data_IF_981462796746
#
_entry.id   IF_981462796746
#
_cell.length_a   1.000
_cell.length_b   1.000
_cell.length_c   1.000
_cell.angle_alpha   90.00
_cell.angle_beta   90.00
_cell.angle_gamma   90.00
#
_symmetry.space_group_name_H-M   'P 1'
#
loop_
_entity.id
_entity.type
_entity.pdbx_description
1 polymer ?
#
# COMPACT_ATOMS: atom_id res chain seq x y z
N UNK A 1 44.49 24.20 -2.92
CA UNK A 1 43.20 24.49 -3.39
C UNK A 1 43.32 26.10 -3.86
N UNK A 2 43.33 26.01 -5.05
CA UNK A 2 43.53 27.49 -5.67
C UNK A 2 41.76 27.94 -6.47
N UNK A 3 41.23 28.94 -5.84
CA UNK A 3 40.66 30.04 -5.98
C UNK A 3 39.94 30.04 -7.65
N UNK A 4 39.96 29.27 -8.16
CA UNK A 4 39.39 29.07 -9.73
C UNK A 4 38.05 29.77 -9.46
N UNK A 5 36.85 29.68 -8.90
CA UNK A 5 36.00 30.05 -8.77
C UNK A 5 35.70 31.47 -9.04
N UNK A 6 36.81 32.72 -9.59
CA UNK A 6 36.61 33.92 -9.21
C UNK A 6 36.86 34.09 -10.75
N UNK A 7 36.65 33.31 -11.94
CA UNK A 7 37.27 33.67 -13.53
C UNK A 7 36.33 33.14 -13.96
N UNK A 8 34.84 32.42 -13.32
CA UNK A 8 33.60 31.47 -14.11
C UNK A 8 32.65 33.32 -14.81
N UNK A 9 32.54 33.29 -16.27
CA UNK A 9 31.72 33.81 -16.98
C UNK A 9 30.17 34.53 -16.08
N UNK A 10 30.28 35.53 -15.92
CA UNK A 10 28.79 36.08 -15.17
C UNK A 10 28.02 35.72 -15.25
N UNK A 11 27.70 35.08 -16.72
CA UNK A 11 26.45 34.04 -16.84
C UNK A 11 26.67 32.63 -16.15
N UNK A 12 27.74 32.28 -16.03
CA UNK A 12 27.69 31.15 -15.06
C UNK A 12 26.97 31.03 -13.67
N UNK A 13 27.81 31.93 -13.00
CA UNK A 13 27.49 32.50 -11.41
C UNK A 13 26.23 33.16 -11.79
N UNK A 14 25.49 33.74 -12.32
CA UNK A 14 24.40 34.08 -12.12
C UNK A 14 23.05 32.42 -12.18
N UNK A 15 23.39 31.39 -13.54
CA UNK A 15 22.77 30.47 -13.33
C UNK A 15 23.18 29.32 -12.04
N UNK A 16 23.81 29.28 -11.41
CA UNK A 16 24.43 28.32 -10.12
C UNK A 16 23.56 29.47 -9.22
N UNK A 17 23.63 30.63 -9.19
CA UNK A 17 23.05 31.45 -7.74
C UNK A 17 21.42 30.74 -8.42
N UNK A 18 20.66 30.90 -9.40
CA UNK A 18 19.20 30.61 -9.84
C UNK A 18 18.82 29.22 -9.41
N UNK A 19 19.57 28.21 -9.94
CA UNK A 19 19.64 27.13 -9.50
C UNK A 19 19.49 26.87 -7.97
N UNK A 20 20.57 27.14 -7.20
CA UNK A 20 20.61 26.94 -5.77
C UNK A 20 19.43 27.66 -5.04
N UNK A 21 18.64 28.86 -5.63
CA UNK A 21 17.38 29.28 -5.16
C UNK A 21 16.34 28.41 -5.80
N UNK A 22 16.12 28.17 -6.18
CA UNK A 22 14.70 27.09 -6.75
C UNK A 22 15.19 26.02 -6.25
N UNK A 23 16.00 24.89 -5.88
CA UNK A 23 16.35 24.14 -5.34
C UNK A 23 16.24 24.17 -3.57
N UNK A 24 16.25 25.94 -2.97
CA UNK A 24 15.77 26.08 -1.47
C UNK A 24 14.12 26.60 -1.95
N UNK A 25 13.70 26.71 -2.77
CA UNK A 25 12.22 26.86 -3.38
C UNK A 25 11.72 25.72 -3.02
N UNK A 26 11.85 24.73 -4.00
CA UNK A 26 11.48 23.19 -4.35
C UNK A 26 11.39 22.89 -2.81
N UNK A 27 12.85 22.69 -1.89
CA UNK A 27 12.88 22.06 -0.25
C UNK A 27 11.92 22.33 0.29
N UNK A 28 11.56 24.38 0.53
CA UNK A 28 10.58 24.39 1.60
C UNK A 28 9.44 23.77 1.02
N UNK A 29 8.85 24.18 -0.23
CA UNK A 29 7.91 23.24 -0.58
C UNK A 29 7.28 21.60 -0.27
N UNK A 30 8.47 20.90 -0.33
CA UNK A 30 8.74 19.57 -0.23
C UNK A 30 8.54 19.20 1.03
N UNK A 31 9.33 20.04 2.47
CA UNK A 31 9.58 20.50 3.40
C UNK A 31 8.20 20.30 3.83
N UNK A 32 7.56 21.27 3.84
CA UNK A 32 6.72 21.99 4.31
C UNK A 32 4.96 20.53 4.12
N UNK A 33 4.74 19.85 2.96
CA UNK A 33 4.14 19.07 2.71
C UNK A 33 4.55 17.70 3.20
N UNK A 34 6.14 17.52 3.30
CA UNK A 34 6.29 16.33 4.21
C UNK A 34 6.09 16.64 5.83
N UNK A 35 6.11 17.48 6.54
CA UNK A 35 5.75 18.25 7.72
C UNK A 35 4.23 17.82 7.89
N UNK A 36 3.27 18.01 7.37
CA UNK A 36 2.21 17.92 6.83
C UNK A 36 1.85 16.91 6.60
N UNK A 37 3.09 15.53 5.85
CA UNK A 37 2.68 14.23 5.74
C UNK A 37 2.94 13.48 7.50
N UNK A 38 3.92 13.82 7.83
CA UNK A 38 4.67 13.14 9.12
C UNK A 38 3.40 13.57 10.44
N UNK A 39 2.90 14.39 10.38
CA UNK A 39 1.60 14.95 11.65
C UNK A 39 0.25 13.68 11.36
N UNK A 40 0.32 13.75 9.94
CA UNK A 40 -1.21 12.80 9.22
C UNK A 40 -0.60 11.07 9.80
N UNK A 41 0.57 10.61 9.70
CA UNK A 41 1.25 9.47 10.08
C UNK A 41 1.14 9.40 11.51
N UNK A 42 1.49 10.71 12.26
CA UNK A 42 1.28 10.63 13.71
C UNK A 42 0.25 10.13 14.19
N UNK A 43 -1.19 10.84 13.51
CA UNK A 43 -2.67 10.49 14.07
C UNK A 43 -3.09 8.91 13.39
N UNK A 44 -2.17 8.68 12.56
CA UNK A 44 -2.56 7.24 11.83
C UNK A 44 -2.31 6.19 13.19
N UNK A 45 -0.91 6.54 13.53
CA UNK A 45 -0.37 5.83 14.76
C UNK A 45 -1.13 5.75 15.64
N UNK A 46 -1.75 6.86 16.16
CA UNK A 46 -2.30 6.97 17.09
C UNK A 46 -3.74 6.20 17.93
N UNK A 47 -4.32 5.98 16.07
CA UNK A 47 -5.40 5.52 15.84
C UNK A 47 -5.69 4.00 16.04
N UNK A 48 -6.08 3.32 16.74
CA UNK A 48 -6.69 2.49 17.05
C UNK A 48 -8.32 1.81 16.23
N UNK A 49 -8.33 1.70 15.01
CA UNK A 49 -9.59 1.51 13.97
C UNK A 49 -8.82 1.68 12.37
N UNK A 50 -9.72 0.92 11.87
CA UNK A 50 -9.42 0.71 10.07
C UNK A 50 -9.33 2.59 9.62
N UNK A 51 -8.22 2.78 8.95
CA UNK A 51 -8.00 3.95 8.09
C UNK A 51 -8.58 3.24 6.82
N UNK A 52 -8.40 2.44 6.26
CA UNK A 52 -8.81 1.96 4.71
C UNK A 52 -9.47 1.01 4.57
N UNK A 53 -10.51 0.25 4.51
CA UNK A 53 -11.21 -0.97 3.84
C UNK A 53 -10.07 -1.53 3.51
N UNK A 54 -9.93 -2.61 4.01
CA UNK A 54 -9.27 -3.87 4.00
C UNK A 54 -8.08 -3.76 4.95
N UNK A 55 -8.01 -2.93 6.04
CA UNK A 55 -6.80 -3.16 6.89
C UNK A 55 -7.67 -4.32 7.54
N UNK A 56 -9.09 -3.80 8.06
CA UNK A 56 -9.22 -5.34 8.74
C UNK A 56 -9.10 -6.88 8.17
N UNK A 57 -9.03 -7.11 7.24
CA UNK A 57 -8.34 -8.54 6.80
C UNK A 57 -7.69 -8.91 7.20
N UNK A 58 -6.47 -7.68 6.96
CA UNK A 58 -4.72 -7.95 7.29
C UNK A 58 -4.67 -8.31 8.52
N UNK A 59 -4.92 -7.01 9.51
CA UNK A 59 -5.30 -7.48 11.05
C UNK A 59 -5.98 -8.59 11.68
N UNK A 60 -6.81 -9.13 11.32
CA UNK A 60 -7.34 -10.13 11.38
C UNK A 60 -6.31 -11.76 11.28
N UNK A 61 -5.90 -11.42 9.91
CA UNK A 61 -5.09 -12.37 9.30
C UNK A 61 -3.92 -12.80 10.85
N UNK A 62 -3.36 -11.73 10.87
CA UNK A 62 -2.16 -11.02 12.38
C UNK A 62 -2.55 -11.54 13.52
N UNK A 63 -4.12 -11.59 13.97
CA UNK A 63 -4.53 -12.03 14.92
C UNK A 63 -5.13 -12.96 15.62
N UNK A 64 -5.12 -13.85 13.77
CA UNK A 64 -5.53 -15.26 13.97
C UNK A 64 -4.09 -16.13 14.41
N UNK A 65 -3.44 -15.53 13.53
CA UNK A 65 -1.83 -15.69 14.10
C UNK A 65 -1.40 -15.74 15.71
N UNK A 66 -1.76 -14.78 15.95
CA UNK A 66 -1.31 -14.36 17.49
C UNK A 66 -2.59 -15.13 18.76
N UNK A 67 -3.48 -16.02 17.81
CA UNK A 67 -3.92 -16.78 18.58
C UNK A 67 -3.80 -17.96 18.48
N UNK A 68 -2.86 -18.27 17.71
CA UNK A 68 -1.98 -19.95 17.62
C UNK A 68 -2.99 -20.57 16.14
N UNK A 69 -3.85 -20.05 15.46
CA UNK A 69 -4.60 -20.04 14.21
C UNK A 69 -3.83 -19.79 13.21
N UNK A 70 -4.13 -20.92 12.09
CA UNK A 70 -3.80 -20.32 10.83
C UNK A 70 -4.56 -19.74 9.62
N UNK A 71 -4.43 -18.63 9.38
CA UNK A 71 -5.39 -17.64 8.99
C UNK A 71 -5.72 -18.25 7.05
N UNK A 72 -4.24 -19.07 6.73
CA UNK A 72 -4.91 -19.87 5.49
C UNK A 72 -5.53 -20.95 5.57
N UNK A 73 -5.83 -21.78 6.73
CA UNK A 73 -6.64 -22.97 7.33
C UNK A 73 -8.30 -22.65 6.74
N UNK A 74 -8.36 -23.76 7.09
CA UNK A 74 -10.00 -23.46 6.34
C UNK A 74 -11.14 -23.13 7.46
N UNK A 75 -11.89 -21.68 7.20
CA UNK A 75 -12.40 -21.37 8.48
C UNK A 75 -13.27 -22.11 8.67
N UNK A 76 -13.91 -21.71 10.10
CA UNK A 76 -15.15 -22.30 10.74
C UNK A 76 -16.04 -22.21 9.83
N UNK A 77 -17.04 -23.06 9.75
CA UNK A 77 -18.26 -22.89 9.22
C UNK A 77 -19.52 -21.94 8.69
N UNK A 78 -19.33 -21.44 7.57
CA UNK A 78 -20.01 -19.46 7.21
C UNK A 78 -19.12 -18.95 7.76
N UNK A 79 -17.79 -19.20 8.51
CA UNK A 79 -16.43 -17.75 8.44
C UNK A 79 -16.19 -17.51 7.18
N UNK A 80 -15.89 -16.39 6.81
CA UNK A 80 -14.41 -16.36 5.75
C UNK A 80 -13.60 -15.00 6.08
N UNK A 81 -12.34 -15.70 5.67
CA UNK A 81 -11.11 -15.28 6.50
C UNK A 81 -10.04 -14.83 4.58
N UNK A 82 -9.95 -13.78 4.44
CA UNK A 82 -9.15 -13.13 3.28
C UNK A 82 -7.98 -13.07 3.58
N UNK A 83 -7.06 -14.14 3.98
CA UNK A 83 -6.15 -13.91 3.93
C UNK A 83 -4.60 -13.57 2.51
N UNK A 84 -5.71 -12.82 1.67
CA UNK A 84 -4.91 -12.50 0.39
C UNK A 84 -3.25 -12.45 0.07
N UNK A 85 -2.39 -12.32 0.99
CA UNK A 85 -1.10 -12.03 1.24
C UNK A 85 0.07 -12.73 1.34
N UNK A 86 0.85 -13.20 1.23
CA UNK A 86 2.00 -13.97 1.91
C UNK A 86 2.48 -13.63 3.32
N UNK A 87 2.69 -14.47 4.61
CA UNK A 87 2.65 -14.68 5.76
C UNK A 87 3.01 -13.18 6.63
N UNK A 88 3.99 -12.51 5.63
CA UNK A 88 5.04 -11.97 6.65
C UNK A 88 4.13 -10.55 7.38
N UNK A 89 3.06 -9.91 6.41
CA UNK A 89 2.78 -8.39 7.41
C UNK A 89 1.82 -9.02 8.33
N UNK A 90 1.43 -10.02 8.13
CA UNK A 90 0.46 -11.16 9.32
C UNK A 90 1.54 -11.41 10.28
N UNK A 91 2.54 -11.88 10.00
CA UNK A 91 3.44 -11.99 11.14
C UNK A 91 4.07 -10.92 11.89
N UNK A 92 4.19 -9.52 11.18
CA UNK A 92 4.35 -8.20 11.42
C UNK A 92 3.57 -8.08 13.17
N UNK A 93 1.75 -8.22 12.26
CA UNK A 93 0.75 -7.60 13.33
C UNK A 93 0.75 -8.80 14.28
N UNK A 94 1.09 -10.08 14.31
CA UNK A 94 0.81 -11.11 15.38
C UNK A 94 1.59 -10.70 16.48
N UNK A 95 3.14 -10.64 15.92
CA UNK A 95 4.24 -9.95 16.93
C UNK A 95 4.22 -8.94 17.92
N UNK A 96 3.59 -7.95 17.19
CA UNK A 96 3.30 -6.86 17.77
C UNK A 96 2.12 -6.15 18.46
N UNK A 97 0.79 -7.43 18.11
CA UNK A 97 -0.13 -7.02 18.56
C UNK A 97 -0.70 -6.65 20.45
N UNK A 98 0.23 -7.04 21.20
CA UNK A 98 0.57 -6.48 22.60
C UNK A 98 0.61 -5.16 22.67
N UNK A 99 0.93 -4.18 21.57
CA UNK A 99 0.70 -2.71 21.66
C UNK A 99 -0.31 -2.48 20.65
N UNK A 100 -0.89 -2.83 20.32
CA UNK A 100 -2.67 -2.70 19.43
C UNK A 100 -2.30 -3.16 18.41
N UNK A 101 -3.79 -3.20 18.11
CA UNK A 101 -3.80 -4.74 16.91
C UNK A 101 -3.66 -3.56 15.25
N UNK A 102 -4.02 -2.21 14.88
CA UNK A 102 -3.43 -1.92 14.08
C UNK A 102 -1.52 -1.05 14.06
N UNK A 103 -1.81 -0.53 15.19
CA UNK A 103 -0.19 -0.52 15.56
C UNK A 103 0.89 -1.10 14.60
N UNK A 104 0.93 -1.83 15.01
CA UNK A 104 2.16 -2.59 14.75
C UNK A 104 2.98 -2.91 13.06
N UNK A 105 1.88 -3.05 12.37
CA UNK A 105 2.59 -2.80 10.54
C UNK A 105 2.39 -1.66 10.18
N UNK A 106 1.55 -0.40 10.74
CA UNK A 106 1.82 1.08 10.47
C UNK A 106 3.10 1.46 10.73
N UNK A 107 3.32 1.05 12.24
CA UNK A 107 4.84 1.64 12.24
C UNK A 107 5.69 0.97 11.04
N UNK A 108 6.15 -0.04 11.24
CA UNK A 108 6.69 -1.04 9.89
C UNK A 108 7.13 0.22 8.76
N UNK A 109 5.50 0.17 8.48
CA UNK A 109 5.26 0.64 6.75
C UNK A 109 5.82 2.63 6.98
N UNK A 110 5.60 2.96 8.10
CA UNK A 110 5.96 3.83 8.29
C UNK A 110 7.89 4.21 8.17
N UNK A 111 8.67 3.26 9.07
CA UNK A 111 9.70 3.31 9.19
C UNK A 111 10.21 2.74 7.51
N UNK A 112 9.67 1.97 6.94
CA UNK A 112 10.18 1.75 5.84
C UNK A 112 10.11 2.65 4.49
N UNK A 113 8.82 3.76 4.59
CA UNK A 113 8.78 4.71 3.90
C UNK A 113 10.20 6.13 4.05
N UNK A 114 10.46 6.02 5.85
CA UNK A 114 11.28 6.64 6.13
C UNK A 114 12.77 6.10 6.00
N UNK A 115 12.93 4.93 5.75
CA UNK A 115 14.64 4.22 5.15
C UNK A 115 14.51 4.81 3.57
N UNK A 116 13.63 4.85 3.04
CA UNK A 116 13.06 4.66 1.87
C UNK A 116 13.97 6.01 1.28
N UNK A 117 13.39 7.45 2.35
CA UNK A 117 13.63 8.81 2.33
C UNK A 117 15.17 8.82 2.50
N UNK A 118 15.52 8.45 3.76
CA UNK A 118 17.09 8.47 3.66
C UNK A 118 17.78 7.48 2.87
N UNK A 119 17.45 6.87 2.35
CA UNK A 119 18.12 6.09 1.11
C UNK A 119 18.22 6.93 -0.19
N UNK A 120 17.18 8.13 -0.21
CA UNK A 120 17.20 8.67 -1.48
C UNK A 120 18.20 10.33 -1.26
N UNK A 121 17.65 10.40 0.16
CA UNK A 121 19.05 11.50 0.92
C UNK A 121 20.51 11.44 0.51
N UNK A 122 21.04 9.51 1.12
CA UNK A 122 21.93 9.15 1.14
C UNK A 122 22.75 9.02 -0.35
N UNK A 123 21.49 8.69 -1.55
CA UNK A 123 22.00 8.54 -2.62
C UNK A 123 21.96 9.88 -3.71
N UNK A 124 21.60 11.29 -2.93
CA UNK A 124 21.39 12.49 -3.37
C UNK A 124 23.12 13.24 -3.16
N UNK A 125 24.10 13.16 -4.32
CA UNK A 125 26.05 13.47 -4.04
C UNK A 125 25.64 15.31 -4.23
N UNK A 126 24.73 15.44 -4.57
CA UNK A 126 25.35 17.05 -5.55
C UNK A 126 24.65 18.51 -4.38
N UNK A 127 24.12 18.17 -3.42
CA UNK A 127 24.33 18.95 -2.31
C UNK A 127 23.39 18.08 -0.94
N UNK A 128 23.47 18.51 0.09
CA UNK A 128 22.82 19.09 1.45
C UNK A 128 21.31 18.90 1.28
N UNK A 129 21.12 20.52 0.60
CA UNK A 129 19.55 20.75 -0.20
C UNK A 129 19.26 20.04 -0.97
N UNK A 130 19.86 19.53 -1.93
CA UNK A 130 19.40 18.34 -2.59
C UNK A 130 18.90 17.00 -2.37
N UNK A 131 19.50 17.28 -1.69
CA UNK A 131 19.10 15.83 -0.62
C UNK A 131 18.05 15.55 0.10
N UNK A 132 17.54 16.82 0.98
CA UNK A 132 16.44 17.14 2.00
C UNK A 132 15.55 17.43 0.75
N UNK A 133 15.58 18.17 0.09
CA UNK A 133 14.81 18.31 -1.22
C UNK A 133 14.06 16.69 -1.79
N UNK A 134 14.53 15.80 -2.43
CA UNK A 134 14.42 14.64 -2.55
C UNK A 134 13.80 13.99 -1.79
N UNK A 135 14.68 14.02 -0.46
CA UNK A 135 13.76 12.80 1.09
C UNK A 135 12.44 13.51 0.97
N UNK A 136 12.43 14.88 1.34
CA UNK A 136 11.29 15.26 1.42
C UNK A 136 10.03 15.56 0.67
N UNK A 137 10.69 15.60 -1.09
CA UNK A 137 9.38 15.35 -1.72
C UNK A 137 9.21 13.80 -1.77
N UNK A 138 9.91 13.07 -1.78
CA UNK A 138 9.15 11.84 -1.70
C UNK A 138 7.92 11.49 -0.58
N UNK A 139 8.30 12.10 0.90
CA UNK A 139 7.24 11.88 1.72
C UNK A 139 6.45 12.77 1.43
N UNK A 140 6.24 13.84 0.31
CA UNK A 140 5.37 15.02 0.03
C UNK A 140 4.32 14.12 -0.95
N UNK A 141 4.75 12.64 -1.73
CA UNK A 141 4.17 12.79 -3.02
C UNK A 141 2.77 11.66 -2.06
N UNK A 142 1.17 12.02 -2.87
CA UNK A 142 0.28 11.42 -2.91
C UNK A 142 0.11 9.82 -2.47
N UNK A 143 0.92 9.20 -3.09
CA UNK A 143 0.71 7.46 -3.01
C UNK A 143 1.10 7.45 -1.60
N UNK A 144 2.01 8.11 -1.34
CA UNK A 144 3.46 8.06 0.12
C UNK A 144 2.62 8.45 0.86
N UNK A 145 2.41 9.42 1.05
CA UNK A 145 1.36 9.95 2.24
C UNK A 145 0.20 9.47 2.62
N UNK A 146 -0.69 8.70 1.45
CA UNK A 146 -2.44 8.42 1.80
C UNK A 146 -1.56 6.75 2.50
N UNK A 147 -0.68 6.37 1.79
CA UNK A 147 -0.47 5.22 1.87
C UNK A 147 0.08 4.13 2.50
N UNK A 148 1.84 4.69 3.29
CA UNK A 148 2.69 4.36 3.92
C UNK A 148 2.49 3.99 5.16
N UNK A 149 0.81 4.95 5.77
CA UNK A 149 0.86 5.00 7.51
C UNK A 149 -0.33 3.45 7.48
N UNK A 150 -0.61 2.97 6.38
CA UNK A 150 -1.61 2.01 6.64
C UNK A 150 -1.43 0.55 6.71
N UNK A 151 -1.99 -0.20 7.27
CA UNK A 151 -1.63 -1.51 7.97
C UNK A 151 -1.65 -2.06 6.83
N UNK A 152 -1.30 -2.01 5.74
CA UNK A 152 -1.28 -2.97 4.44
C UNK A 152 0.08 -3.48 4.21
N UNK A 153 0.19 -4.54 3.21
CA UNK A 153 1.90 -4.83 3.02
C UNK A 153 2.65 -3.88 2.34
N UNK A 154 1.81 -3.10 1.33
CA UNK A 154 2.55 -2.39 0.21
C UNK A 154 3.93 -2.12 0.35
N UNK A 155 3.91 -0.75 1.34
CA UNK A 155 5.05 -0.15 1.98
C UNK A 155 6.14 -1.19 2.53
N UNK A 156 6.05 -1.50 2.81
CA UNK A 156 7.06 -3.25 3.10
C UNK A 156 7.57 -3.44 2.29
N UNK A 157 6.77 -4.36 1.19
CA UNK A 157 7.59 -4.48 0.23
C UNK A 157 8.00 -3.86 -0.72
N UNK A 158 7.94 -2.14 -0.97
CA UNK A 158 8.43 -1.44 -1.95
C UNK A 158 9.75 -0.97 -1.51
N UNK A 159 10.12 -0.86 -0.10
CA UNK A 159 11.37 -1.13 0.88
C UNK A 159 12.23 -2.20 0.82
N UNK A 160 11.71 -3.08 0.89
CA UNK A 160 12.68 -4.66 0.86
C UNK A 160 13.41 -4.12 -0.74
N UNK A 161 11.91 -3.76 -2.09
CA UNK A 161 12.48 -4.04 -3.45
C UNK A 161 13.13 -3.22 -3.55
N UNK A 162 13.40 -2.09 -2.79
CA UNK A 162 14.24 -1.09 -3.28
C UNK A 162 15.89 -1.29 -2.86
N UNK A 163 15.57 -1.80 -1.35
CA UNK A 163 16.86 -2.22 -0.92
C UNK A 163 17.86 -3.28 -1.22
N UNK A 164 17.14 -4.27 -1.87
CA UNK A 164 17.44 -5.46 -2.53
C UNK A 164 18.14 -4.85 -3.99
N UNK A 165 17.72 -3.78 -4.93
CA UNK A 165 18.05 -3.30 -5.67
C UNK A 165 19.48 -2.29 -5.29
N UNK A 166 19.25 -1.40 -4.38
CA UNK A 166 20.08 -0.46 -3.62
C UNK A 166 21.83 -1.26 -3.43
N UNK A 167 21.42 -2.85 -2.90
CA UNK A 167 22.31 -3.64 -2.15
C UNK A 167 23.08 -4.30 -3.59
N UNK A 168 22.36 -4.59 -4.56
CA UNK A 168 23.02 -5.48 -5.18
C UNK A 168 24.09 -4.77 -5.73
N UNK A 169 25.12 -6.30 -5.93
CA UNK A 169 26.44 -5.64 -5.89
C UNK A 169 27.73 -6.76 -6.08
N UNK A 170 28.35 -6.76 -7.01
CA UNK A 170 29.53 -8.45 -6.98
C UNK A 170 29.81 -8.84 -5.86
N UNK A 171 30.08 -8.43 -4.55
CA UNK A 171 30.56 -8.90 -3.31
C UNK A 171 29.28 -9.71 -2.57
N UNK A 172 29.66 -10.71 -2.09
CA UNK A 172 28.96 -11.31 -0.90
C UNK A 172 27.90 -10.83 -0.22
N UNK A 173 28.93 -9.98 0.25
CA UNK A 173 28.80 -9.18 1.64
C UNK A 173 27.34 -7.90 1.43
N UNK A 174 27.60 -8.14 -0.17
CA UNK A 174 26.26 -6.86 -0.45
C UNK A 174 24.92 -8.01 -1.23
N UNK A 175 25.59 -8.51 -1.92
CA UNK A 175 24.54 -9.97 -2.82
C UNK A 175 23.55 -10.66 -1.76
N UNK A 176 24.14 -10.89 -0.55
CA UNK A 176 23.34 -11.93 0.65
C UNK A 176 22.33 -11.14 0.99
N UNK A 177 22.63 -9.74 1.50
CA UNK A 177 21.27 -8.61 1.83
C UNK A 177 20.52 -8.69 0.89
N UNK A 178 20.97 -8.40 -0.46
CA UNK A 178 19.74 -8.05 -1.55
C UNK A 178 19.19 -9.04 -2.07
N UNK A 179 19.69 -10.77 -1.97
CA UNK A 179 18.83 -11.55 -2.18
C UNK A 179 17.92 -11.90 -0.94
N UNK A 180 18.25 -11.81 0.03
CA UNK A 180 17.17 -11.88 1.66
C UNK A 180 15.75 -10.72 1.25
N UNK A 181 16.36 -9.30 0.97
CA UNK A 181 15.40 -8.18 0.84
C UNK A 181 14.79 -8.62 -0.86
N UNK A 182 15.22 -9.46 -1.76
CA UNK A 182 14.65 -9.49 -2.65
C UNK A 182 13.35 -10.55 -2.42
N UNK A 183 14.19 -12.06 -1.21
CA UNK A 183 13.57 -12.91 -1.10
C UNK A 183 11.82 -12.54 -0.31
N UNK A 184 12.44 -11.37 0.85
CA UNK A 184 11.45 -10.60 1.78
C UNK A 184 10.01 -10.02 1.28
N UNK A 185 10.69 -9.13 0.32
CA UNK A 185 9.53 -8.43 -0.81
C UNK A 185 8.29 -9.30 -1.40
N UNK A 186 8.75 -10.23 -1.89
CA UNK A 186 7.89 -11.41 -2.30
C UNK A 186 7.23 -12.06 -1.04
N UNK A 187 7.88 -12.56 -0.15
CA UNK A 187 7.35 -13.11 0.90
C UNK A 187 6.41 -11.56 2.18
N UNK A 188 6.22 -10.80 1.31
CA UNK A 188 5.28 -9.88 1.59
C UNK A 188 4.32 -9.59 0.84
N UNK A 189 4.78 -8.85 -0.77
CA UNK A 189 3.83 -9.16 -1.86
C UNK A 189 4.20 -9.87 -3.09
N UNK A 190 3.28 -10.28 -3.61
CA UNK A 190 3.56 -10.97 -5.07
C UNK A 190 4.24 -9.96 -6.33
N UNK A 191 3.23 -8.42 -6.01
CA UNK A 191 3.80 -7.77 -7.29
C UNK A 191 4.89 -7.06 -6.90
N UNK A 192 5.82 -7.70 -6.03
CA UNK A 192 7.24 -7.36 -6.28
C UNK A 192 8.37 -7.83 -7.31
N UNK A 193 7.52 -8.54 -7.72
CA UNK A 193 8.37 -9.54 -8.77
C UNK A 193 8.34 -8.94 -10.05
N UNK A 194 7.52 -7.72 -10.49
CA UNK A 194 8.05 -6.94 -11.39
C UNK A 194 9.12 -6.32 -11.66
N UNK A 195 9.60 -5.40 -10.64
CA UNK A 195 10.46 -4.69 -10.40
C UNK A 195 11.76 -5.93 -10.43
N UNK A 196 11.77 -6.50 -9.42
CA UNK A 196 12.74 -7.81 -9.67
C UNK A 196 13.29 -8.40 -10.75
N UNK A 197 11.85 -9.01 -11.30
CA UNK A 197 12.40 -9.36 -12.96
C UNK A 197 13.15 -8.66 -13.76
N UNK A 198 12.52 -7.28 -13.86
CA UNK A 198 13.66 -6.16 -14.53
C UNK A 198 14.46 -6.05 -14.45
N UNK A 199 15.12 -5.63 -12.78
CA UNK A 199 16.13 -5.42 -12.41
C UNK A 199 17.15 -7.08 -12.54
N UNK A 200 16.60 -8.00 -12.22
CA UNK A 200 17.42 -8.92 -12.08
C UNK A 200 17.80 -9.56 -14.18
N UNK A 201 16.90 -9.28 -14.48
CA UNK A 201 16.89 -9.37 -16.74
C UNK A 201 18.11 -8.36 -16.60
N UNK A 202 18.26 -7.43 -16.39
CA UNK A 202 19.76 -6.15 -16.45
C UNK A 202 20.39 -6.72 -16.06
N UNK A 203 20.81 -7.25 -14.62
CA UNK A 203 21.95 -7.91 -14.11
C UNK A 203 22.16 -9.14 -14.96
N UNK A 204 21.26 -9.71 -15.18
CA UNK A 204 22.06 -11.15 -16.29
C UNK A 204 22.72 -10.73 -17.67
N UNK A 205 21.88 -9.59 -17.84
CA UNK A 205 22.75 -9.12 -19.50
C UNK A 205 24.21 -8.58 -19.45
N UNK A 206 24.09 -7.42 -17.85
CA UNK A 206 25.14 -6.47 -17.94
C UNK A 206 26.04 -6.84 -17.01
N UNK A 207 25.89 -7.24 -15.83
CA UNK A 207 26.34 -7.85 -14.69
C UNK A 207 26.51 -8.97 -14.16
N UNK A 208 26.80 -10.09 -15.24
CA UNK A 208 26.36 -11.11 -14.71
C UNK A 208 26.89 -11.96 -13.31
N UNK A 209 27.69 -11.61 -12.54
CA UNK A 209 28.91 -11.96 -11.48
C UNK A 209 27.62 -11.42 -10.51
N UNK A 210 26.74 -10.02 -10.29
CA UNK A 210 26.13 -9.28 -9.33
C UNK A 210 24.91 -10.67 -9.55
N UNK A 211 24.07 -10.62 -10.66
CA UNK A 211 23.31 -11.38 -11.37
C UNK A 211 22.90 -12.91 -10.10
N UNK A 212 24.18 -13.70 -10.56
CA UNK A 212 24.66 -14.98 -10.02
C UNK A 212 24.72 -14.81 -8.66
N UNK A 213 24.80 -13.88 -7.49
CA UNK A 213 25.04 -13.85 -6.53
C UNK A 213 24.34 -12.83 -5.59
N UNK A 214 23.33 -12.52 -6.65
CA UNK A 214 22.30 -12.25 -5.92
C UNK A 214 21.07 -12.92 -5.89
N UNK A 215 20.89 -14.19 -7.24
CA UNK A 215 20.12 -14.94 -7.09
C UNK A 215 20.46 -16.29 -6.64
N UNK A 216 21.50 -16.18 -5.78
CA UNK A 216 21.80 -17.42 -5.05
C UNK A 216 21.21 -17.22 -4.11
N UNK A 217 21.72 -15.80 -3.05
CA UNK A 217 21.22 -15.33 -2.50
C UNK A 217 19.56 -15.30 -1.90
N UNK A 218 18.82 -15.12 -2.90
CA UNK A 218 17.61 -15.25 -3.31
C UNK A 218 16.79 -16.34 -2.86
N UNK A 219 17.93 -17.25 -3.84
CA UNK A 219 17.47 -18.99 -3.78
C UNK A 219 17.26 -19.56 -2.50
N UNK A 220 18.60 -19.05 -1.63
CA UNK A 220 18.66 -19.48 -0.75
C UNK A 220 17.60 -18.90 0.67
N UNK A 221 17.40 -17.63 0.75
CA UNK A 221 16.75 -17.05 1.62
C UNK A 221 15.16 -17.12 1.38
N UNK A 222 14.80 -17.44 -0.01
CA UNK A 222 13.49 -18.11 -0.70
C UNK A 222 13.16 -19.53 0.20
N UNK A 223 14.10 -20.49 -0.23
CA UNK A 223 14.21 -21.68 0.27
C UNK A 223 13.63 -21.78 1.95
N UNK A 224 14.30 -21.27 2.77
CA UNK A 224 13.81 -21.03 4.20
C UNK A 224 12.93 -20.24 4.74
N UNK A 225 12.10 -19.06 3.93
CA UNK A 225 11.04 -18.69 3.86
C UNK A 225 9.69 -19.86 3.72
N UNK A 226 9.81 -20.57 2.42
CA UNK A 226 9.01 -21.61 1.91
C UNK A 226 9.54 -22.73 3.06
N UNK A 227 10.12 -23.11 3.42
CA UNK A 227 10.40 -24.37 4.68
C UNK A 227 9.69 -23.79 5.88
N UNK A 228 9.75 -22.42 6.27
CA UNK A 228 9.10 -21.76 7.49
C UNK A 228 7.53 -21.30 7.12
N UNK A 229 6.88 -21.55 6.20
CA UNK A 229 5.96 -21.73 5.86
C UNK A 229 5.37 -22.94 5.96
N UNK A 230 5.90 -23.80 5.16
CA UNK A 230 5.74 -25.23 5.45
C UNK A 230 5.39 -25.95 6.66
N UNK A 231 6.01 -25.47 7.53
CA UNK A 231 5.98 -25.92 8.96
C UNK A 231 4.90 -24.82 9.67
N UNK A 232 4.46 -23.83 9.39
CA UNK A 232 3.85 -22.86 10.23
C UNK A 232 2.44 -22.58 9.78
N UNK A 233 2.04 -22.96 8.43
CA UNK A 233 1.24 -23.00 7.87
C UNK A 233 0.56 -24.10 6.57
N UNK A 234 -0.73 -24.35 6.29
CA UNK A 234 -1.17 -24.86 5.38
C UNK A 234 -1.23 -24.60 3.82
N UNK A 235 -0.05 -25.07 3.10
CA UNK A 235 0.52 -24.76 1.76
C UNK A 235 -0.48 -24.38 0.83
N UNK A 236 -1.80 -25.55 1.40
CA UNK A 236 -2.59 -25.39 0.03
C UNK A 236 -3.68 -24.67 0.16
N UNK A 237 -3.71 -23.71 1.57
CA UNK A 237 -4.67 -22.54 2.08
C UNK A 237 -3.97 -21.33 1.26
N UNK A 238 -2.22 -21.48 1.23
CA UNK A 238 -1.88 -20.12 0.53
C UNK A 238 -1.68 -20.45 -0.58
N UNK A 239 -1.60 -21.04 -1.07
CA UNK A 239 -1.82 -20.98 -2.77
C UNK A 239 -3.11 -20.55 -2.96
N UNK A 240 -4.45 -21.16 -2.30
CA UNK A 240 -5.63 -20.43 -2.72
C UNK A 240 -5.85 -19.21 -1.98
N UNK A 241 -5.46 -18.70 -0.73
CA UNK A 241 -5.94 -17.02 -0.81
C UNK A 241 -4.69 -16.46 -1.33
N UNK A 242 -3.46 -16.55 -1.72
CA UNK A 242 -2.67 -15.75 -2.12
C UNK A 242 -2.66 -15.97 -3.56
N UNK A 243 -3.01 -16.48 -4.44
CA UNK A 243 -2.91 -17.06 -5.59
C UNK A 243 -4.01 -16.97 -6.60
N UNK A 244 -5.06 -18.19 -6.23
CA UNK A 244 -6.55 -18.15 -6.77
C UNK A 244 -7.58 -17.05 -6.50
N UNK A 245 -7.42 -16.70 -5.40
CA UNK A 245 -8.52 -15.79 -4.72
C UNK A 245 -7.90 -14.13 -5.01
N UNK A 246 -6.79 -13.91 -5.17
CA UNK A 246 -6.60 -12.75 -5.61
C UNK A 246 -6.51 -12.99 -7.28
N UNK A 247 -6.32 -13.94 -7.76
CA UNK A 247 -6.47 -14.05 -9.49
C UNK A 247 -7.80 -13.20 -9.83
N UNK A 248 -8.37 -12.11 -9.25
CA UNK A 248 -9.53 -10.94 -9.44
C UNK A 248 -8.90 -10.50 -11.10
N UNK A 249 -10.33 -10.32 -11.74
CA UNK A 249 -10.90 -9.99 -12.86
C UNK A 249 -9.47 -8.72 -13.42
N UNK A 250 -9.21 -8.51 -14.50
CA UNK A 250 -8.68 -7.48 -15.21
C UNK A 250 -9.53 -6.15 -15.76
N UNK A 251 -9.44 -5.37 -15.28
CA UNK A 251 -10.47 -4.21 -15.38
C UNK A 251 -9.25 -3.11 -16.04
N UNK A 252 -9.69 -2.89 -18.04
CA UNK A 252 -8.72 -1.76 -18.34
C UNK A 252 -9.09 -0.44 -17.59
N UNK A 253 -10.53 -0.40 -17.21
CA UNK A 253 -10.54 1.23 -16.91
C UNK A 253 -9.71 1.79 -15.40
N UNK A 254 -9.76 0.88 -14.74
CA UNK A 254 -9.01 0.90 -13.85
C UNK A 254 -7.30 1.10 -13.89
N UNK A 255 -6.98 0.08 -14.89
CA UNK A 255 -5.62 0.43 -15.21
C UNK A 255 -5.40 1.81 -15.54
N UNK A 256 -6.34 2.23 -16.62
CA UNK A 256 -6.42 3.83 -17.35
C UNK A 256 -6.30 4.85 -16.05
N UNK A 257 -7.34 4.60 -15.48
CA UNK A 257 -7.23 5.70 -13.95
C UNK A 257 -5.82 5.71 -13.71
N UNK A 258 -5.13 4.33 -12.50
CA UNK A 258 -4.20 4.33 -12.07
C UNK A 258 -3.23 4.77 -12.87
N UNK A 259 -2.71 5.00 -14.14
CA UNK A 259 -1.77 5.85 -15.53
C UNK A 259 -2.50 7.17 -15.25
N UNK A 260 -3.62 6.98 -15.42
CA UNK A 260 -3.98 8.82 -15.41
C UNK A 260 -3.55 9.53 -14.10
N UNK A 261 -3.96 9.01 -12.73
CA UNK A 261 -3.35 9.41 -11.54
C UNK A 261 -2.34 9.62 -11.32
N UNK A 262 -1.73 8.36 -11.80
CA UNK A 262 0.45 8.31 -11.60
C UNK A 262 1.16 9.07 -12.26
N UNK A 263 0.75 9.50 -13.85
CA UNK A 263 0.89 10.81 -14.81
C UNK A 263 0.56 11.88 -14.04
N UNK A 264 -0.59 12.37 -13.60
CA UNK A 264 -0.82 13.29 -12.89
C UNK A 264 0.35 13.71 -11.44
N UNK A 265 0.22 12.84 -10.67
CA UNK A 265 1.07 12.77 -9.45
C UNK A 265 2.67 12.31 -9.65
N UNK A 266 2.82 11.34 -10.46
CA UNK A 266 4.51 11.15 -10.50
C UNK A 266 5.02 11.84 -11.61
N UNK A 267 3.97 12.18 -12.85
CA UNK A 267 5.05 11.96 -14.10
C UNK A 267 5.83 12.33 -14.19
N UNK A 268 6.33 13.67 -13.98
CA UNK A 268 7.71 14.41 -13.45
C UNK A 268 8.77 13.79 -13.08
N UNK A 269 8.64 12.96 -11.78
CA UNK A 269 9.41 12.54 -11.47
C UNK A 269 9.90 11.00 -12.10
N UNK A 270 8.75 10.08 -12.70
CA UNK A 270 8.74 9.28 -13.53
C UNK A 270 9.96 9.57 -14.58
N UNK A 271 9.46 10.64 -14.93
CA UNK A 271 10.51 10.73 -16.38
C UNK A 271 11.95 11.35 -16.24
N UNK A 272 11.90 12.38 -15.29
CA UNK A 272 13.01 12.59 -14.83
C UNK A 272 14.28 11.39 -13.93
N UNK A 273 13.28 10.47 -13.61
CA UNK A 273 13.86 9.41 -12.95
C UNK A 273 14.32 8.46 -14.18
N UNK A 274 13.89 8.18 -14.95
CA UNK A 274 14.26 7.31 -16.08
C UNK A 274 15.20 7.94 -17.03
N UNK A 275 14.77 9.37 -17.19
CA UNK A 275 16.26 9.91 -18.44
C UNK A 275 17.41 9.83 -17.48
N UNK A 276 17.30 10.00 -16.25
CA UNK A 276 18.46 10.02 -15.53
C UNK A 276 19.08 9.08 -14.81
N UNK A 277 18.34 7.39 -14.66
CA UNK A 277 18.83 6.98 -14.40
C UNK A 277 19.72 6.11 -15.36
N UNK A 278 20.98 5.57 -14.29
CA UNK A 278 21.69 4.39 -15.42
C UNK A 278 21.27 2.65 -15.22
N UNK A 279 21.37 1.96 -16.17
CA UNK A 279 21.16 0.68 -16.14
C UNK A 279 20.43 0.02 -15.28
N UNK A 280 20.80 -0.95 -14.40
CA UNK A 280 19.80 -1.29 -13.13
C UNK A 280 18.58 -0.18 -12.41
N UNK A 281 18.71 1.18 -12.27
CA UNK A 281 17.88 1.65 -11.92
C UNK A 281 16.85 2.19 -13.10
N UNK A 282 17.35 2.74 -13.88
CA UNK A 282 16.37 2.71 -15.03
C UNK A 282 15.58 1.00 -15.04
N UNK A 283 15.77 0.02 -15.39
CA UNK A 283 15.18 -1.22 -14.83
C UNK A 283 14.01 -1.28 -14.23
N UNK A 284 14.62 -0.50 -12.63
CA UNK A 284 13.66 -0.56 -11.51
C UNK A 284 12.65 0.45 -11.48
N UNK A 285 12.89 1.29 -12.41
CA UNK A 285 11.70 2.31 -12.53
C UNK A 285 11.14 1.63 -13.78
N UNK A 286 11.49 1.06 -14.87
CA UNK A 286 10.39 0.57 -15.96
C UNK A 286 10.16 -0.50 -15.27
N UNK A 287 10.28 -1.56 -14.43
CA UNK A 287 9.85 -2.53 -13.32
C UNK A 287 8.48 -1.83 -12.97
N UNK A 288 8.92 -1.07 -11.99
CA UNK A 288 7.61 -0.24 -10.68
C UNK A 288 6.51 -0.20 -12.22
N UNK A 289 7.00 0.52 -13.32
CA UNK A 289 5.72 1.12 -14.03
C UNK A 289 4.79 -0.11 -14.71
N UNK A 290 5.52 -1.01 -14.66
CA UNK A 290 5.06 -2.53 -15.08
C UNK A 290 3.73 -3.15 -14.40
N UNK A 291 4.24 -2.52 -12.79
CA UNK A 291 3.16 -2.74 -11.92
C UNK A 291 1.98 -2.20 -11.70
N UNK A 292 2.27 -0.81 -12.57
CA UNK A 292 1.01 0.32 -12.48
C UNK A 292 0.45 -0.23 -13.60
N UNK A 293 0.95 -0.60 -14.95
CA UNK A 293 0.33 -1.16 -16.17
C UNK A 293 -0.78 -2.54 -15.82
N UNK A 294 0.24 -3.57 -15.39
CA UNK A 294 -0.84 -5.05 -14.78
C UNK A 294 -1.35 -4.75 -13.30
N UNK A 295 -1.44 -4.22 -12.76
CA UNK A 295 -2.09 -3.49 -11.46
C UNK A 295 -3.73 -3.35 -11.84
N UNK A 296 -4.27 -3.37 -13.03
CA UNK A 296 -5.38 -3.15 -13.20
C UNK A 296 -6.87 -4.04 -12.74
N UNK A 297 -6.61 -4.44 -11.88
CA UNK A 297 -7.23 -5.65 -11.21
C UNK A 297 -8.28 -5.28 -10.46
N UNK A 298 -9.88 -5.48 -10.44
CA UNK A 298 -10.82 -4.90 -9.47
C UNK A 298 -10.28 -5.27 -8.31
N UNK A 299 -9.86 -3.84 -7.26
CA UNK A 299 -9.77 -3.38 -5.99
C UNK A 299 -8.47 -2.98 -6.08
N UNK A 300 -8.10 -3.04 -6.75
CA UNK A 300 -6.60 -2.16 -7.13
C UNK A 300 -6.47 -0.94 -7.13
N UNK A 301 -5.91 0.09 -6.42
CA UNK A 301 -6.03 1.80 -5.92
C UNK A 301 -4.76 2.01 -5.89
N UNK A 302 -4.26 3.65 -5.61
CA UNK A 302 -3.14 4.57 -5.39
C UNK A 302 -1.94 3.47 -4.79
N UNK A 303 -2.24 2.15 -3.95
CA UNK A 303 -0.93 1.61 -3.67
C UNK A 303 0.21 1.31 -4.58
N UNK A 304 -0.53 0.98 -5.29
CA UNK A 304 0.66 0.45 -7.10
C UNK A 304 1.53 1.58 -7.29
N UNK A 305 1.40 2.73 -7.08
CA UNK A 305 2.12 3.94 -7.48
C UNK A 305 3.16 4.02 -6.52
N UNK A 306 3.07 3.03 -5.36
CA UNK A 306 4.70 3.54 -4.76
C UNK A 306 5.73 2.93 -5.30
N UNK A 307 5.76 1.70 -5.67
CA UNK A 307 6.91 1.38 -6.31
C UNK A 307 7.48 2.27 -7.39
N UNK A 308 6.58 2.72 -8.35
CA UNK A 308 7.09 4.22 -9.52
C UNK A 308 7.46 5.61 -8.26
N UNK A 309 6.90 5.65 -7.36
CA UNK A 309 7.35 6.70 -6.22
C UNK A 309 9.10 6.53 -6.21
N UNK A 310 8.69 5.12 -5.26
CA UNK A 310 10.47 5.17 -4.56
C UNK A 310 11.61 5.04 -5.83
N UNK A 311 11.45 4.07 -7.02
CA UNK A 311 11.93 3.96 -7.66
C UNK A 311 12.31 5.22 -8.88
N UNK A 312 11.50 6.05 -8.62
CA UNK A 312 11.97 6.92 -9.85
C UNK A 312 12.76 8.35 -8.65
N UNK A 313 12.53 8.86 -7.50
CA UNK A 313 12.88 9.04 -6.27
C UNK A 313 14.52 8.57 -6.55
N UNK A 314 15.06 7.57 -6.13
CA UNK A 314 16.02 6.96 -6.01
C UNK A 314 16.84 6.95 -7.13
N UNK A 315 16.37 6.53 -8.25
CA UNK A 315 16.43 7.22 -10.05
C UNK A 315 17.46 8.79 -10.05
N UNK A 316 16.24 9.57 -9.34
CA UNK A 316 16.96 10.88 -9.97
C UNK A 316 17.96 10.98 -8.41
N UNK A 317 17.70 10.79 -7.26
CA UNK A 317 18.70 10.99 -6.64
C UNK A 317 20.46 10.46 -7.00
N UNK A 318 20.80 9.30 -7.55
CA UNK A 318 21.69 8.76 -8.24
C UNK A 318 22.29 9.84 -9.11
N UNK A 319 21.59 10.47 -9.64
CA UNK A 319 22.52 11.42 -10.97
C UNK A 319 21.91 12.78 -11.28
N UNK A 320 21.16 13.46 -10.43
CA UNK A 320 20.45 14.78 -10.31
C UNK A 320 21.94 15.79 -10.59
N UNK A 321 22.01 16.83 -10.76
CA UNK A 321 23.11 17.67 -10.31
C UNK A 321 22.27 19.11 -10.14
N UNK A 322 23.24 19.98 -9.22
CA UNK A 322 22.54 20.79 -8.60
C UNK A 322 22.66 22.19 -9.21
N UNK A 323 22.74 22.28 -9.85
CA UNK A 323 23.21 23.57 -11.41
C UNK A 323 22.21 23.28 -12.06
N UNK A 324 21.16 22.59 -12.61
CA UNK A 324 19.97 22.01 -13.12
C UNK A 324 19.18 22.91 -12.98
N UNK A 325 18.67 24.26 -13.07
CA UNK A 325 17.33 24.95 -13.06
C UNK A 325 16.40 24.01 -12.97
N UNK A 326 16.14 23.52 -13.90
CA UNK A 326 15.11 23.17 -14.46
C UNK A 326 14.51 21.95 -13.69
N UNK A 327 15.37 21.19 -13.17
CA UNK A 327 14.41 20.04 -12.68
C UNK A 327 14.06 20.48 -10.95
N UNK A 328 14.40 20.86 -10.17
CA UNK A 328 13.36 21.28 -9.20
C UNK A 328 12.27 22.39 -9.21
N UNK A 329 12.28 23.50 -10.59
CA UNK A 329 10.94 23.74 -10.78
C UNK A 329 10.24 22.63 -11.64
N UNK A 330 10.42 21.84 -12.21
CA UNK A 330 9.56 20.68 -12.44
C UNK A 330 9.10 20.15 -11.38
N UNK A 331 9.86 19.63 -10.65
CA UNK A 331 9.36 18.48 -9.42
C UNK A 331 8.81 19.73 -8.75
N UNK A 332 9.08 20.62 -7.76
CA UNK A 332 8.16 21.91 -7.19
C UNK A 332 6.67 21.85 -8.18
N UNK A 333 6.92 22.08 -9.52
CA UNK A 333 5.16 22.26 -10.19
C UNK A 333 4.19 20.80 -9.84
N UNK A 334 5.36 19.93 -10.02
CA UNK A 334 4.72 18.33 -9.68
C UNK A 334 4.05 18.43 -8.61
N UNK A 335 4.83 18.27 -7.42
CA UNK A 335 4.00 18.79 -5.98
C UNK A 335 2.80 20.01 -6.10
N UNK A 336 2.99 20.89 -6.39
CA UNK A 336 2.08 21.67 -6.06
C UNK A 336 0.83 21.25 -6.92
N UNK A 337 1.06 20.62 -8.27
CA UNK A 337 -0.16 20.31 -8.57
C UNK A 337 -0.92 18.76 -7.58
N UNK A 338 0.03 17.93 -7.27
CA UNK A 338 -0.71 17.06 -6.27
C UNK A 338 -1.52 17.61 -5.07
N UNK A 339 -0.91 18.73 -4.41
CA UNK A 339 -1.08 19.21 -3.21
C UNK A 339 -2.71 20.33 -3.40
N UNK A 340 -2.21 20.86 -4.80
CA UNK A 340 -3.80 21.37 -5.38
C UNK A 340 -5.09 20.35 -5.46
N UNK A 341 -4.53 18.99 -6.06
CA UNK A 341 -5.61 18.35 -6.16
C UNK A 341 -6.15 17.52 -4.91
N UNK A 342 -5.08 17.47 -3.70
CA UNK A 342 -5.83 17.23 -2.57
C UNK A 342 -6.35 18.16 -1.85
N UNK A 343 -5.86 19.40 -1.88
CA UNK A 343 -6.88 21.11 -1.95
C UNK A 343 -8.61 20.76 -2.35
N UNK A 344 -8.56 20.45 -3.45
CA UNK A 344 -9.98 20.69 -3.94
C UNK A 344 -11.13 19.43 -4.10
N UNK A 345 -10.25 17.93 -3.10
CA UNK A 345 -10.83 16.74 -2.84
C UNK A 345 -11.19 16.04 -4.26
N UNK A 346 -10.14 15.90 -4.93
CA UNK A 346 -10.32 15.69 -6.51
C UNK A 346 -9.29 13.99 -6.30
N UNK A 347 -8.16 13.99 -4.99
CA UNK A 347 -7.79 13.33 -4.64
C UNK A 347 -7.87 13.58 -3.01
N UNK A 348 -8.45 12.38 -2.44
CA UNK A 348 -8.94 12.33 -0.57
C UNK A 348 -7.92 11.64 -0.09
N UNK A 349 -6.52 12.11 0.21
CA UNK A 349 -6.41 11.56 1.54
C UNK A 349 -7.48 11.06 2.86
N UNK A 350 -7.43 9.84 3.36
CA UNK A 350 -7.66 9.05 4.47
C UNK A 350 -8.63 10.23 5.45
N UNK A 351 -9.90 9.98 5.24
CA UNK A 351 -10.45 10.80 6.50
C UNK A 351 -10.68 10.20 7.86
N UNK A 352 -9.50 10.83 8.55
CA UNK A 352 -9.72 9.83 9.79
C UNK A 352 -10.35 10.20 10.86
N UNK A 353 -11.15 11.53 10.63
CA UNK A 353 -12.12 11.58 11.60
C UNK A 353 -13.55 10.87 11.20
N UNK A 354 -13.95 10.83 9.87
CA UNK A 354 -14.56 9.93 9.47
C UNK A 354 -14.53 8.27 9.97
N UNK A 355 -13.32 7.81 9.57
CA UNK A 355 -12.71 6.51 10.31
C UNK A 355 -13.10 6.39 12.06
N UNK A 356 -12.34 7.31 12.58
CA UNK A 356 -13.10 7.49 14.12
C UNK A 356 -14.29 7.50 14.32
N UNK A 357 -15.27 8.57 14.09
CA UNK A 357 -16.80 8.57 13.74
C UNK A 357 -17.52 6.79 13.66
N UNK A 358 -16.66 6.33 12.82
CA UNK A 358 -17.66 4.62 12.22
C UNK A 358 -17.11 3.83 13.51
N UNK A 359 -16.02 3.85 14.02
CA UNK A 359 -15.57 3.09 15.13
C UNK A 359 -16.30 3.44 16.21
N UNK A 360 -16.17 4.94 17.18
CA UNK A 360 -17.02 5.55 17.88
C UNK A 360 -18.70 4.49 17.85
N UNK A 361 -19.25 4.97 16.68
CA UNK A 361 -20.45 4.15 15.91
C UNK A 361 -20.70 2.97 16.50
N UNK A 362 -20.04 2.01 16.50
CA UNK A 362 -19.65 0.83 16.85
C UNK A 362 -19.14 0.16 18.32
N UNK A 363 -19.18 1.35 19.30
CA UNK A 363 -18.71 1.10 20.20
C UNK A 363 -19.88 0.40 21.58
N UNK A 364 -21.37 0.84 21.12
CA UNK A 364 -22.04 -0.29 21.44
C UNK A 364 -22.58 -1.20 21.39
N UNK A 365 -22.26 -1.90 20.19
CA UNK A 365 -22.12 -3.07 20.09
C UNK A 365 -21.56 -4.05 20.74
N UNK A 366 -22.30 -5.53 21.02
CA UNK A 366 -22.45 -6.16 22.10
C UNK A 366 -21.20 -7.35 21.46
N UNK A 367 -19.77 -7.75 22.15
CA UNK A 367 -19.07 -8.44 22.19
C UNK A 367 -19.30 -9.79 21.16
N UNK A 368 -20.17 -10.35 21.68
CA UNK A 368 -20.56 -11.51 21.50
C UNK A 368 -21.48 -11.39 20.27
N UNK A 369 -22.36 -10.34 19.91
CA UNK A 369 -22.95 -10.42 18.66
C UNK A 369 -22.26 -10.86 16.86
N UNK A 370 -22.89 -11.55 16.60
CA UNK A 370 -22.64 -11.85 15.00
C UNK A 370 -23.37 -10.52 14.08
N UNK A 371 -22.02 -10.42 13.61
CA UNK A 371 -21.91 -9.22 12.99
C UNK A 371 -21.76 -9.49 11.41
N UNK A 372 -22.57 -8.61 10.04
CA UNK A 372 -22.04 -8.64 9.25
C UNK A 372 -21.67 -7.46 8.87
N UNK A 373 -20.14 -7.06 8.72
CA UNK A 373 -19.96 -5.90 8.23
C UNK A 373 -18.99 -5.65 6.91
N UNK A 374 -19.27 -4.53 6.51
CA UNK A 374 -18.65 -3.87 5.27
C UNK A 374 -16.97 -4.02 5.21
N UNK A 375 -16.69 -2.76 6.68
CA UNK A 375 -15.48 -2.78 7.02
C UNK A 375 -15.13 -3.55 7.99
N UNK A 376 -14.92 -4.46 8.11
CA UNK A 376 -14.16 -5.65 9.43
C UNK A 376 -13.79 -4.98 10.56
N UNK A 377 -12.25 -4.28 10.19
CA UNK A 377 -11.58 -3.05 10.75
C UNK A 377 -12.21 -2.46 11.98
N UNK A 378 -13.24 -2.06 11.68
CA UNK A 378 -14.86 -1.69 12.72
C UNK A 378 -15.19 -2.13 14.07
N UNK A 379 -14.86 -3.35 13.40
CA UNK A 379 -15.18 -4.84 14.73
C UNK A 379 -14.32 -4.75 15.55
N UNK A 380 -13.22 -5.34 14.44
CA UNK A 380 -12.00 -5.38 15.54
C UNK A 380 -11.18 -4.56 16.34
N UNK A 381 -11.61 -2.96 16.05
CA UNK A 381 -11.24 -2.16 16.77
C UNK A 381 -12.09 -1.90 18.07
N UNK A 382 -13.21 -2.60 18.28
CA UNK A 382 -13.98 -3.06 19.37
C UNK A 382 -14.09 -4.43 19.91
N UNK A 383 -12.95 -4.89 19.86
CA UNK A 383 -12.78 -6.61 19.84
C UNK A 383 -13.61 -7.49 19.75
N UNK A 384 -14.44 -7.02 18.55
CA UNK A 384 -15.39 -8.03 17.96
C UNK A 384 -14.71 -8.67 16.74
N UNK A 385 -14.49 -10.41 16.58
CA UNK A 385 -13.97 -10.90 15.88
C UNK A 385 -14.75 -10.94 14.65
N UNK A 386 -14.58 -10.50 13.02
CA UNK A 386 -15.32 -10.58 11.81
C UNK A 386 -15.85 -11.81 11.69
N UNK A 387 -17.11 -11.80 11.38
CA UNK A 387 -17.65 -13.14 10.56
C UNK A 387 -16.97 -12.84 9.29
N UNK A 388 -17.14 -12.04 8.21
CA UNK A 388 -16.50 -12.31 6.94
C UNK A 388 -15.79 -10.83 6.93
N UNK A 389 -14.12 -11.49 6.92
CA UNK A 389 -13.22 -9.96 7.70
C UNK A 389 -12.71 -9.44 6.03
N UNK A 390 -13.01 -9.76 4.88
CA UNK A 390 -13.03 -8.55 3.33
C UNK A 390 -14.35 -9.07 2.37
N UNK A 391 -15.27 -8.13 2.64
CA UNK A 391 -16.62 -8.53 2.13
C UNK A 391 -16.42 -8.45 0.66
N UNK A 392 -15.58 -7.89 0.52
CA UNK A 392 -15.03 -7.14 -1.15
C UNK A 392 -14.32 -8.62 -1.71
N UNK A 393 -13.44 -9.37 -0.51
CA UNK A 393 -13.27 -10.25 -1.95
C UNK A 393 -14.31 -11.84 -2.09
N UNK A 394 -14.56 -11.69 -0.90
CA UNK A 394 -15.69 -12.56 -0.48
C UNK A 394 -16.49 -12.78 -1.47
N UNK A 395 -17.31 -11.71 -1.83
CA UNK A 395 -18.46 -11.04 -2.78
C UNK A 395 -17.95 -11.58 -4.22
N UNK A 396 -16.49 -11.06 -4.60
CA UNK A 396 -16.07 -11.43 -5.91
C UNK A 396 -15.83 -12.78 -6.06
N UNK A 397 -15.18 -13.66 -5.09
CA UNK A 397 -15.50 -14.71 -5.18
C UNK A 397 -16.59 -15.68 -5.64
N UNK A 398 -17.78 -15.38 -4.51
CA UNK A 398 -19.16 -15.57 -4.72
C UNK A 398 -19.29 -15.40 -6.18
N UNK A 399 -19.26 -14.56 -6.62
CA UNK A 399 -19.62 -14.09 -7.99
C UNK A 399 -18.98 -14.43 -9.43
N UNK A 400 -17.73 -15.17 -8.78
CA UNK A 400 -17.24 -16.16 -9.74
C UNK A 400 -17.35 -17.46 -10.05
N UNK A 401 -18.20 -17.88 -8.81
CA UNK A 401 -18.65 -19.03 -8.25
C UNK A 401 -17.17 -20.25 -7.29
N UNK A 402 -16.19 -19.28 -7.54
CA UNK A 402 -15.15 -19.77 -6.55
C UNK A 402 -15.50 -20.23 -5.42
N UNK A 403 -16.11 -19.79 -4.70
CA UNK A 403 -16.77 -20.68 -3.52
C UNK A 403 -18.53 -20.53 -2.99
N UNK A 404 -18.91 -21.37 -2.33
CA UNK A 404 -20.40 -21.06 -2.19
C UNK A 404 -20.38 -19.83 -1.43
N UNK A 405 -21.70 -19.69 -1.76
CA UNK A 405 -22.16 -18.37 -1.08
C UNK A 405 -23.22 -18.65 0.30
N UNK A 406 -22.53 -18.95 1.67
CA UNK A 406 -22.47 -19.22 2.56
C UNK A 406 -23.37 -17.77 3.59
N UNK A 407 -23.05 -16.73 3.23
CA UNK A 407 -23.91 -15.47 3.96
C UNK A 407 -24.67 -15.16 3.25
N UNK A 408 -25.27 -14.96 2.13
CA UNK A 408 -26.53 -14.24 1.70
C UNK A 408 -27.71 -15.61 2.12
N UNK A 409 -27.80 -16.78 2.34
CA UNK A 409 -28.72 -17.34 2.84
C UNK A 409 -29.18 -17.14 4.64
N UNK A 410 -28.02 -16.72 5.64
CA UNK A 410 -27.71 -16.75 7.02
C UNK A 410 -28.39 -15.41 7.23
N UNK A 411 -28.28 -14.47 6.55
CA UNK A 411 -29.14 -12.85 5.94
C UNK A 411 -30.24 -13.46 5.93
N UNK A 412 -30.78 -13.89 4.83
CA UNK A 412 -32.55 -14.32 4.86
C UNK A 412 -32.69 -15.00 6.30
N UNK A 413 -31.91 -15.61 6.60
CA UNK A 413 -32.51 -16.67 8.02
C UNK A 413 -32.41 -15.53 9.40
N UNK A 414 -32.31 -14.25 9.22
CA UNK A 414 -31.90 -12.99 9.89
C UNK A 414 -31.08 -13.38 11.29
N UNK A 415 -29.97 -14.66 10.44
CA UNK A 415 -28.90 -14.93 11.69
C UNK A 415 -27.94 -14.08 12.27
N UNK A 416 -27.78 -12.79 12.00
CA UNK A 416 -26.74 -11.73 12.65
C UNK A 416 -27.49 -11.09 12.57
N UNK A 417 -27.04 -10.34 14.13
CA UNK A 417 -27.44 -9.39 15.20
C UNK A 417 -27.67 -7.76 14.61
N UNK A 418 -26.63 -7.58 13.41
CA UNK A 418 -26.43 -6.42 13.29
C UNK A 418 -25.66 -6.79 11.49
N UNK A 419 -26.65 -6.07 10.55
CA UNK A 419 -25.34 -5.85 9.71
C UNK A 419 -25.15 -4.06 9.28
N UNK A 420 -23.70 -3.54 9.17
CA UNK A 420 -23.27 -2.84 8.81
C UNK A 420 -22.81 -2.54 7.73
N UNK A 421 -23.20 -1.11 7.13
CA UNK A 421 -22.80 -0.87 5.68
C UNK A 421 -22.42 0.82 5.70
N UNK A 422 -21.31 0.91 4.90
CA UNK A 422 -21.23 2.53 4.86
C UNK A 422 -21.80 3.12 3.88
N UNK A 423 -23.40 2.84 3.09
CA UNK A 423 -23.42 3.09 1.93
C UNK A 423 -25.36 2.88 2.22
N UNK A 424 -26.03 3.93 2.15
CA UNK A 424 -27.59 2.99 2.19
C UNK A 424 -27.66 2.64 1.18
N UNK A 425 -28.09 1.02 1.72
CA UNK A 425 -28.28 -0.39 0.87
C UNK A 425 -29.49 -0.08 -0.39
N UNK A 426 -30.83 0.46 0.31
CA UNK A 426 -31.76 1.18 -0.76
C UNK A 426 -31.81 1.92 -1.38
N UNK A 427 -30.44 2.69 -1.28
CA UNK A 427 -30.26 3.32 -2.32
C UNK A 427 -28.56 2.81 -3.43
N UNK A 428 -27.99 2.00 -3.17
CA UNK A 428 -27.03 1.34 -3.53
C UNK A 428 -26.32 1.53 -5.04
N UNK A 429 -27.91 1.64 -6.03
CA UNK A 429 -27.25 2.20 -7.12
C UNK A 429 -26.56 3.23 -7.22
N UNK A 430 -26.78 4.48 -6.41
CA UNK A 430 -26.24 5.69 -6.39
C UNK A 430 -25.09 5.81 -5.62
N UNK A 431 -24.75 4.71 -5.28
CA UNK A 431 -23.20 4.63 -4.70
C UNK A 431 -22.34 4.57 -5.84
N UNK A 432 -20.83 4.24 -5.44
CA UNK A 432 -19.42 4.60 -6.19
C UNK A 432 -19.66 2.86 -6.81
N UNK A 433 -18.65 2.45 -8.13
CA UNK A 433 -18.73 1.41 -8.56
C UNK A 433 -18.36 0.01 -7.75
N UNK A 434 -16.75 0.48 -6.87
CA UNK A 434 -16.54 0.18 -5.55
C UNK A 434 -17.38 -0.35 -4.62
N UNK A 435 -18.06 0.67 -4.12
CA UNK A 435 -19.21 -0.07 -3.13
C UNK A 435 -20.09 -0.71 -3.37
N UNK A 436 -20.27 -0.34 -4.50
CA UNK A 436 -21.54 -1.67 -5.08
C UNK A 436 -21.16 -3.29 -5.09
N UNK A 437 -19.58 -3.10 -5.57
CA UNK A 437 -19.19 -4.04 -5.55
C UNK A 437 -18.72 -5.17 -4.33
N UNK A 438 -18.87 -4.34 -3.30
CA UNK A 438 -19.18 -5.12 -1.96
C UNK A 438 -20.20 -5.82 -1.55
N UNK A 439 -21.43 -5.55 -1.92
CA UNK A 439 -23.04 -5.80 -1.99
C UNK A 439 -22.95 -6.58 -3.40
N UNK A 440 -23.37 -7.80 -3.36
CA UNK A 440 -23.75 -8.13 -4.22
C UNK A 440 -25.72 -8.03 -3.99
N UNK A 441 -26.19 -8.11 -5.08
CA UNK A 441 -27.66 -7.96 -5.62
C UNK A 441 -28.64 -8.92 -4.94
N UNK A 442 -28.19 -9.74 -4.98
CA UNK A 442 -28.88 -10.70 -3.87
C UNK A 442 -28.59 -10.45 -2.40
N UNK A 443 -27.33 -9.96 -1.72
CA UNK A 443 -27.17 -9.92 -0.46
C UNK A 443 -28.22 -9.12 -0.28
N UNK A 444 -27.64 -7.42 -0.73
CA UNK A 444 -28.90 -6.19 -0.62
C UNK A 444 -29.93 -6.97 -0.79
N UNK A 445 -30.75 -7.75 -1.36
CA UNK A 445 -32.20 -8.00 -1.23
C UNK A 445 -32.32 -8.47 -0.01
N UNK A 446 -31.28 -9.29 0.44
CA UNK A 446 -31.63 -10.14 1.79
C UNK A 446 -31.81 -9.19 2.59
N UNK A 447 -30.91 -8.16 2.79
CA UNK A 447 -30.67 -7.37 4.35
C UNK A 447 -32.02 -6.55 3.80
N UNK A 448 -32.65 -5.81 2.66
CA UNK A 448 -33.57 -5.36 2.93
C UNK A 448 -34.83 -6.20 3.28
N UNK A 449 -34.91 -7.36 3.08
CA UNK A 449 -36.01 -8.00 3.19
C UNK A 449 -36.54 -8.69 5.22
N UNK A 450 -34.83 -8.82 5.35
CA UNK A 450 -35.13 -10.22 6.90
C UNK A 450 -34.63 -8.59 8.20
N UNK A 451 -34.08 -7.46 7.36
CA UNK A 451 -33.61 -6.30 8.31
C UNK A 451 -34.36 -5.43 8.48
N UNK A 452 -34.57 -3.97 8.86
CA UNK A 452 -34.84 -2.98 9.27
C UNK A 452 -33.83 -1.96 9.19
N UNK A 453 -33.44 -0.67 9.05
CA UNK A 453 -32.53 0.38 9.21
C UNK A 453 -32.65 0.46 10.57
N UNK A 454 -32.10 0.77 11.41
CA UNK A 454 -32.00 0.98 13.03
C UNK A 454 -31.54 2.60 12.86
N UNK A 455 -29.76 2.74 12.72
CA UNK A 455 -29.27 4.10 12.55
C UNK A 455 -28.66 4.03 11.01
N UNK A 456 -28.94 5.12 10.84
CA UNK A 456 -28.73 5.61 9.41
C UNK A 456 -27.31 7.22 9.28
N UNK A 457 -26.16 7.04 9.37
CA UNK A 457 -26.03 8.17 9.18
C UNK A 457 -24.86 8.54 7.88
N UNK A 458 -24.32 9.31 7.30
CA UNK A 458 -23.26 9.17 6.51
C UNK A 458 -22.09 8.08 6.36
N UNK A 459 -22.19 7.51 5.97
CA UNK A 459 -20.80 6.31 6.44
C UNK A 459 -20.92 5.29 7.44
N UNK A 460 -22.06 5.16 7.83
CA UNK A 460 -22.36 4.37 9.00
C UNK A 460 -24.44 3.79 9.20
N UNK A 461 -24.62 2.98 8.15
CA UNK A 461 -25.54 2.17 8.48
C UNK A 461 -26.19 1.11 8.94
N UNK A 462 -26.69 0.77 9.84
CA UNK A 462 -26.80 -0.50 10.89
C UNK A 462 -27.68 -0.81 10.76
N UNK A 463 -28.62 -1.84 10.31
CA UNK A 463 -29.53 -3.00 9.90
C UNK A 463 -29.69 -3.82 11.52
N UNK A 464 -30.73 -4.17 11.74
CA UNK A 464 -31.40 -4.90 13.05
C UNK A 464 -32.65 -6.06 12.10
N UNK A 465 -32.35 -6.78 12.70
CA UNK A 465 -33.47 -8.30 12.45
C UNK A 465 -34.97 -7.50 12.27
N UNK A 466 -36.13 -7.95 11.39
CA UNK A 466 -36.58 -7.32 11.55
C UNK A 466 -37.96 -8.64 12.34
N UNK A 467 -38.37 -8.40 14.18
CA UNK A 467 -38.30 -8.89 14.84
C UNK A 467 -39.81 -10.10 14.29
N UNK A 468 -39.82 -11.23 14.14
CA UNK A 468 -40.90 -11.84 13.66
C UNK A 468 -42.14 -11.51 14.09
N UNK A 469 -43.43 -10.92 14.01
CA UNK A 469 -44.66 -10.75 14.68
C UNK A 469 -45.17 -11.66 15.34
#
# INVERSE_FOLDING_TARGET
MTDSSLLAPATERRTVAISRFLWAVYAAIAAALASFTLVQWWSALSFEGPMVYGEGAVVNAGLLIARGLDPYGPPAAGVFVGANYPPLAYLVVAIGSAFGDFLPLRAVNVLAALAIAIAIAWRARASRLTALALASSFLALFPVLTWAPVARVDMLAVAFTAFAILLAAPTWRRALPAGAFASLALYTKPTALLPLVAVLLYLAWREQRTAARVAVAFTASSVLLVAFTFERFEMQGIITHVIRWNALPFAPSIAALLLLVGVVTLGAFALLGARSADGRMRAYVIGAVLVVILGGREGSTVNYLLDVAAASCLALASRVRADTPRVPLTLAAQLAVGAAMIATAVLQPTDLAASRRQVTLAEDLPRAATILAEDSGVLLANGITPFVDDLFLWSRLVAAGSIADEVTPRVRQAAFDFVIADVPLDALDRATEFERLRWPPALVRAVLDAYRLDVGVPGHFRYVPRRSR
#
